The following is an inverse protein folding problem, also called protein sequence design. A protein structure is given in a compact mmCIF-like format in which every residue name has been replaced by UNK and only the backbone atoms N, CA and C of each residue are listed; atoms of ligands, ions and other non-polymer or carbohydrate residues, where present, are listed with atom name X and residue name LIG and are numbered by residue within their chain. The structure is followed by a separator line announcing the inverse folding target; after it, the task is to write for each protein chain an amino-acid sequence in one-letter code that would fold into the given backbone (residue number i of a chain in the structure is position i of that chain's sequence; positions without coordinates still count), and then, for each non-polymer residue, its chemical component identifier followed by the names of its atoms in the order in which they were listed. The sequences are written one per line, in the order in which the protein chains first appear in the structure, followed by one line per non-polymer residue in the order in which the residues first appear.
data_IF_203713716542
#
_entry.id   IF_203713716542
#
_cell.length_a   1.000
_cell.length_b   1.000
_cell.length_c   1.000
_cell.angle_alpha   90.00
_cell.angle_beta   90.00
_cell.angle_gamma   90.00
#
_symmetry.space_group_name_H-M   'P 1'
#
loop_
_entity.id
_entity.type
_entity.pdbx_description
1 polymer ?
#
# COMPACT_ATOMS: atom_id res chain seq x y z
N UNK A 1 -2.67 12.74 -16.71
CA UNK A 1 -4.09 12.73 -15.99
C UNK A 1 -3.83 12.11 -14.63
N UNK A 2 -4.33 13.19 -13.76
CA UNK A 2 -4.02 12.39 -12.14
C UNK A 2 -5.04 11.96 -11.77
N UNK A 3 -4.15 10.37 -10.99
CA UNK A 3 -5.33 9.96 -10.71
C UNK A 3 -6.13 10.32 -9.54
N UNK A 4 -7.56 10.53 -9.73
CA UNK A 4 -8.41 10.67 -7.99
C UNK A 4 -8.54 9.65 -7.20
N UNK A 5 -7.68 10.04 -6.40
CA UNK A 5 -8.07 8.55 -4.69
C UNK A 5 -9.54 7.97 -4.78
N UNK A 6 -10.70 9.13 -5.41
CA UNK A 6 -11.92 8.68 -5.43
C UNK A 6 -12.36 7.76 -6.37
N UNK A 7 -11.58 7.24 -7.61
CA UNK A 7 -11.45 6.26 -8.50
C UNK A 7 -10.94 5.39 -7.44
N UNK A 8 -10.03 5.00 -7.27
CA UNK A 8 -9.86 3.33 -6.57
C UNK A 8 -10.17 3.31 -5.37
N UNK A 9 -10.96 4.52 -4.73
CA UNK A 9 -12.21 4.41 -3.68
C UNK A 9 -13.73 3.12 -4.41
N UNK A 10 -13.77 4.29 -5.73
CA UNK A 10 -14.93 3.76 -6.01
C UNK A 10 -14.71 2.19 -6.55
N UNK A 11 -13.64 1.94 -7.38
CA UNK A 11 -13.06 0.45 -7.98
C UNK A 11 -13.43 -0.19 -6.70
N UNK A 12 -13.02 -0.24 -5.75
CA UNK A 12 -12.79 -0.88 -4.09
C UNK A 12 -14.45 -1.22 -3.67
N UNK A 13 -15.06 -0.57 -4.08
CA UNK A 13 -16.32 -0.31 -3.78
C UNK A 13 -17.53 -1.79 -5.00
N UNK A 14 -16.86 -1.92 -6.00
CA UNK A 14 -17.42 -2.32 -7.24
C UNK A 14 -17.22 -3.92 -6.56
N UNK A 15 -17.97 -4.92 -7.22
CA UNK A 15 -18.45 -5.97 -6.94
C UNK A 15 -16.77 -7.04 -7.60
N UNK A 16 -16.23 -6.30 -8.60
CA UNK A 16 -15.12 -6.91 -8.98
C UNK A 16 -14.11 -6.56 -7.83
N UNK A 17 -13.84 -5.16 -7.86
CA UNK A 17 -12.90 -4.45 -6.69
C UNK A 17 -12.73 -5.66 -5.16
N UNK A 18 -13.81 -5.77 -4.65
CA UNK A 18 -14.21 -6.70 -3.25
C UNK A 18 -13.55 -8.08 -4.14
N UNK A 19 -13.55 -8.53 -5.20
CA UNK A 19 -12.65 -9.66 -5.30
C UNK A 19 -11.41 -9.68 -5.21
N UNK A 20 -10.48 -8.40 -5.79
CA UNK A 20 -9.58 -8.02 -5.72
C UNK A 20 -9.20 -8.02 -4.12
N UNK A 21 -10.17 -7.10 -3.90
CA UNK A 21 -9.65 -6.56 -2.21
C UNK A 21 -9.62 -8.12 -1.54
N UNK A 22 -10.26 -8.96 -1.32
CA UNK A 22 -10.01 -10.35 -0.57
C UNK A 22 -9.36 -10.99 -0.87
N UNK A 23 -9.03 -11.78 -2.33
CA UNK A 23 -7.71 -11.91 -2.86
C UNK A 23 -6.06 -11.40 -2.17
N UNK A 24 -6.35 -9.87 -2.54
CA UNK A 24 -5.15 -9.02 -1.81
C UNK A 24 -4.45 -9.40 -0.23
N UNK A 25 -6.25 -9.40 0.36
CA UNK A 25 -6.53 -9.85 1.86
C UNK A 25 -5.92 -10.84 2.21
N UNK A 26 -6.05 -11.83 1.51
CA UNK A 26 -5.88 -13.27 1.96
C UNK A 26 -3.99 -13.60 1.43
N UNK A 27 -3.69 -13.03 0.50
CA UNK A 27 -2.16 -13.27 0.47
C UNK A 27 -1.36 -12.50 1.23
N UNK A 28 -2.02 -11.19 1.90
CA UNK A 28 -1.58 -10.83 2.46
C UNK A 28 -1.23 -11.28 4.22
N UNK A 29 -2.56 -11.99 4.81
CA UNK A 29 -2.71 -12.91 5.85
C UNK A 29 -1.96 -13.59 5.19
N UNK A 30 -1.71 -14.94 4.72
CA UNK A 30 -0.59 -15.52 4.83
C UNK A 30 0.86 -15.81 5.30
N UNK A 31 1.11 -14.23 4.59
CA UNK A 31 2.63 -13.59 4.62
C UNK A 31 2.85 -13.10 6.35
N UNK A 32 1.37 -12.72 7.03
CA UNK A 32 1.74 -11.80 8.44
C UNK A 32 0.80 -12.99 9.74
N UNK A 33 0.67 -13.89 9.56
CA UNK A 33 -0.41 -14.67 9.78
C UNK A 33 0.82 -14.73 11.53
N UNK A 34 1.90 -14.91 10.96
CA UNK A 34 3.04 -14.86 12.33
C UNK A 34 3.74 -14.11 12.77
N UNK A 35 3.34 -13.18 12.63
CA UNK A 35 3.78 -12.07 12.86
C UNK A 35 2.75 -11.70 14.52
N UNK A 36 3.80 -11.39 15.14
CA UNK A 36 3.04 -10.92 16.87
C UNK A 36 3.93 -9.66 17.34
N UNK A 37 3.01 -8.65 17.69
CA UNK A 37 3.85 -7.54 18.60
C UNK A 37 4.36 -6.42 18.09
N UNK A 38 4.41 -6.45 16.63
CA UNK A 38 4.69 -6.15 15.58
C UNK A 38 4.62 -4.76 15.05
N UNK A 39 5.37 -3.65 14.90
CA UNK A 39 4.69 -2.66 14.52
C UNK A 39 4.83 -2.57 12.57
N UNK A 40 3.35 -2.15 12.50
CA UNK A 40 2.96 -2.03 10.76
C UNK A 40 3.21 -0.98 10.91
N UNK A 41 3.44 -0.61 9.28
CA UNK A 41 3.38 0.76 8.41
C UNK A 41 2.38 0.13 7.09
N UNK A 42 1.15 0.68 7.46
CA UNK A 42 0.84 1.12 5.79
C UNK A 42 1.34 2.17 4.71
N UNK A 43 1.84 1.84 3.65
CA UNK A 43 2.11 3.21 2.62
C UNK A 43 1.67 3.28 1.30
N UNK A 44 1.04 4.14 1.02
CA UNK A 44 -0.05 4.18 -0.23
C UNK A 44 -1.71 4.19 0.85
N UNK A 45 -2.41 3.41 -0.10
CA UNK A 45 -3.68 3.25 -0.04
C UNK A 45 -3.83 1.83 0.18
N UNK A 46 -3.11 2.06 1.91
CA UNK A 46 -3.29 0.27 2.35
C UNK A 46 -4.22 0.42 3.46
N UNK A 47 -5.50 1.12 3.54
CA UNK A 47 -6.98 1.26 4.71
C UNK A 47 -7.47 -0.14 4.49
N UNK A 48 -8.00 -0.63 3.24
CA UNK A 48 -8.52 -1.57 3.39
C UNK A 48 -7.92 -2.92 3.85
N UNK A 49 -7.01 -3.42 3.81
CA UNK A 49 -5.91 -3.96 4.04
C UNK A 49 -5.53 -3.92 5.65
N UNK A 50 -5.12 -2.58 6.15
CA UNK A 50 -4.77 -2.82 7.39
C UNK A 50 -5.90 -2.87 8.18
N UNK A 51 -7.31 -2.35 8.13
CA UNK A 51 -8.06 -2.70 8.90
C UNK A 51 -8.69 -3.93 8.60
N UNK A 52 -8.42 -4.58 7.82
CA UNK A 52 -8.25 -6.10 8.03
C UNK A 52 -7.32 -6.72 9.15
N UNK A 53 -6.28 -6.64 8.60
CA UNK A 53 -5.00 -6.83 9.72
C UNK A 53 -5.46 -6.22 11.12
N UNK A 54 -6.00 -5.23 11.40
CA UNK A 54 -6.17 -4.71 12.62
C UNK A 54 -7.43 -6.03 13.39
N UNK A 55 -8.45 -5.86 12.84
CA UNK A 55 -9.38 -6.89 13.09
C UNK A 55 -8.84 -9.03 13.30
N UNK A 56 -7.68 -8.65 12.85
CA UNK A 56 -7.55 -10.39 13.02
C UNK A 56 -6.46 -10.13 14.44
N UNK A 57 -5.78 -9.56 14.01
CA UNK A 57 -4.53 -9.01 15.47
C UNK A 57 -4.60 -7.73 16.15
N UNK A 58 -5.13 -7.69 17.18
CA UNK A 58 -4.96 -6.64 18.19
C UNK A 58 -3.88 -6.04 18.87
N UNK A 59 -2.65 -7.07 18.55
CA UNK A 59 -1.97 -6.93 19.13
C UNK A 59 -0.38 -6.05 18.24
N UNK A 60 -1.13 -5.93 17.31
CA UNK A 60 0.23 -4.90 15.97
C UNK A 60 -0.60 -3.27 16.41
N UNK A 61 0.54 -2.73 16.75
CA UNK A 61 0.85 -1.62 16.44
C UNK A 61 1.07 -0.85 14.82
N UNK A 62 -0.58 -0.67 14.44
CA UNK A 62 -0.37 -0.03 13.20
C UNK A 62 -0.86 1.36 12.67
N UNK A 63 -0.35 1.50 11.84
CA UNK A 63 0.14 2.95 11.14
C UNK A 63 0.01 2.97 9.79
N UNK A 64 -0.95 3.96 9.44
CA UNK A 64 -0.89 4.04 7.49
C UNK A 64 -0.50 5.66 7.30
N UNK A 65 0.03 5.75 6.20
CA UNK A 65 0.65 6.92 5.42
C UNK A 65 0.43 7.20 4.43
N UNK A 66 -0.70 8.30 4.14
CA UNK A 66 -1.25 7.91 2.80
C UNK A 66 -0.59 9.48 2.33
N UNK A 67 0.07 9.23 1.03
CA UNK A 67 0.35 10.28 0.72
C UNK A 67 -1.09 11.59 -0.26
N UNK A 68 -0.37 12.48 -0.49
CA UNK A 68 -2.20 13.96 -0.15
C UNK A 68 -2.37 13.31 -2.09
N UNK A 69 -1.56 13.01 -2.75
CA UNK A 69 -2.52 12.75 -3.92
C UNK A 69 -2.87 11.78 -3.96
N UNK A 70 -3.25 10.33 -3.31
CA UNK A 70 -4.24 9.61 -2.60
C UNK A 70 -5.43 9.97 -1.65
N UNK A 71 -5.44 11.51 -0.98
CA UNK A 71 -6.35 11.37 -0.33
C UNK A 71 -7.95 11.88 -1.16
N UNK A 72 -8.61 11.43 -1.52
CA UNK A 72 -9.83 11.26 -1.66
C UNK A 72 -10.89 12.07 -0.95
N UNK A 73 -11.05 12.68 0.14
CA UNK A 73 -11.32 13.48 0.92
C UNK A 73 -12.60 12.37 1.20
N UNK A 74 -12.29 11.10 1.99
CA UNK A 74 -13.31 10.44 2.17
C UNK A 74 -12.57 10.04 3.55
N UNK A 75 -14.24 10.79 4.25
CA UNK A 75 -14.14 10.38 5.52
C UNK A 75 -14.46 8.94 6.02
N UNK A 76 -13.08 8.30 6.47
CA UNK A 76 -13.48 7.13 6.76
C UNK A 76 -12.85 7.36 8.27
N UNK A 77 -13.24 6.16 9.06
CA UNK A 77 -12.67 6.43 10.91
C UNK A 77 -11.63 4.91 10.97
N UNK A 78 -10.92 4.85 10.84
CA UNK A 78 -9.79 3.71 11.35
C UNK A 78 -9.29 3.67 12.51
N UNK A 79 -9.08 2.34 12.86
CA UNK A 79 -9.08 1.78 14.82
C UNK A 79 -7.24 2.05 15.04
N UNK A 80 -6.95 2.29 13.65
CA UNK A 80 -5.14 3.26 14.22
C UNK A 80 -5.41 4.50 13.36
N UNK A 81 -3.76 4.82 13.48
CA UNK A 81 -3.05 5.73 13.38
C UNK A 81 -3.14 5.93 11.77
N UNK A 82 -3.69 7.15 11.72
CA UNK A 82 -3.75 7.46 9.77
C UNK A 82 -3.83 8.66 9.77
N UNK A 83 -2.75 9.27 9.01
CA UNK A 83 -1.81 10.77 8.37
C UNK A 83 -2.10 10.98 6.78
N UNK A 84 -2.07 11.97 7.03
CA UNK A 84 -2.03 12.09 5.28
C UNK A 84 -0.59 13.25 5.09
N UNK A 85 0.66 12.07 4.22
CA UNK A 85 1.72 12.82 4.39
C UNK A 85 2.17 13.39 3.00
N UNK A 86 3.39 14.03 2.53
CA UNK A 86 4.04 14.40 1.68
C UNK A 86 4.79 13.09 0.82
N UNK A 87 4.76 12.52 -0.04
CA UNK A 87 5.24 10.89 -1.06
C UNK A 87 6.13 10.62 -0.69
N UNK A 88 7.26 11.46 -0.38
CA UNK A 88 8.72 10.83 -0.29
C UNK A 88 9.19 11.31 1.07
N UNK A 89 8.16 11.65 1.96
CA UNK A 89 8.46 11.93 3.78
C UNK A 89 7.82 10.79 4.25
N UNK A 90 8.35 9.88 4.68
CA UNK A 90 7.34 9.31 6.24
C UNK A 90 8.17 9.68 7.45
N UNK A 91 7.53 10.45 8.52
CA UNK A 91 7.18 10.54 9.70
C UNK A 91 7.64 9.79 10.84
N UNK A 92 8.61 8.89 10.58
CA UNK A 92 9.18 8.14 11.60
C UNK A 92 10.42 7.74 11.24
N UNK A 93 10.57 6.97 12.76
CA UNK A 93 12.07 7.02 13.44
C UNK A 93 12.91 5.96 12.30
N UNK A 94 14.27 6.00 11.77
CA UNK A 94 14.93 5.11 11.26
C UNK A 94 15.08 3.77 12.24
N UNK A 95 14.81 2.69 11.31
CA UNK A 95 14.68 1.21 11.71
C UNK A 95 13.49 0.89 12.89
N UNK A 96 12.51 1.56 12.80
CA UNK A 96 11.69 1.31 13.81
C UNK A 96 10.54 0.47 13.62
N UNK A 97 10.27 0.12 12.55
CA UNK A 97 8.90 -0.05 11.75
C UNK A 97 9.14 -2.12 11.22
N UNK A 98 8.47 -3.20 11.70
CA UNK A 98 8.65 -4.70 11.77
C UNK A 98 8.54 -5.09 10.00
N UNK A 99 6.79 -4.21 9.96
CA UNK A 99 6.67 -4.49 8.41
C UNK A 99 6.27 -3.55 7.54
N UNK A 100 6.70 -3.11 6.75
CA UNK A 100 5.75 -2.12 5.31
C UNK A 100 5.24 -2.69 4.78
N UNK A 101 3.86 -2.36 4.36
CA UNK A 101 2.84 -2.67 3.25
C UNK A 101 2.61 -1.64 2.81
N UNK A 102 3.24 -1.57 1.12
CA UNK A 102 2.91 -0.56 0.10
C UNK A 102 1.92 -1.23 -0.64
N UNK A 103 0.51 -0.36 -1.13
CA UNK A 103 -0.25 -0.34 -1.98
C UNK A 103 -0.49 0.96 -2.76
N UNK A 104 -0.80 0.70 -4.27
CA UNK A 104 -1.08 1.63 -4.52
C UNK A 104 0.00 3.07 -4.56
N UNK A 105 1.14 2.95 -4.59
CA UNK A 105 1.78 3.94 -4.89
C UNK A 105 2.96 4.23 -5.43
N UNK A 106 3.90 3.04 -5.90
CA UNK A 106 5.11 3.02 -6.60
C UNK A 106 4.41 3.47 -8.15
N UNK A 107 3.09 2.68 -8.70
CA UNK A 107 2.66 2.68 -10.04
C UNK A 107 2.27 4.11 -10.05
N UNK A 108 2.35 5.52 -8.97
CA UNK A 108 1.66 6.61 -8.70
C UNK A 108 2.97 7.35 -8.94
N UNK A 109 3.71 7.52 -8.27
CA UNK A 109 5.22 8.12 -7.42
C UNK A 109 5.95 8.88 -8.79
N UNK A 110 6.19 9.91 -8.72
CA UNK A 110 7.40 10.39 -10.46
C UNK A 110 8.33 9.73 -9.80
N UNK A 111 8.76 9.71 -8.40
CA UNK A 111 10.34 8.90 -7.99
C UNK A 111 10.15 7.99 -7.04
N UNK A 112 9.82 6.52 -7.56
CA UNK A 112 9.59 5.56 -6.86
C UNK A 112 10.95 5.07 -5.90
N UNK A 113 11.59 5.22 -6.72
CA UNK A 113 13.45 4.81 -5.91
C UNK A 113 13.66 6.17 -4.54
N UNK A 114 12.80 7.21 -4.70
CA UNK A 114 13.30 7.83 -2.94
C UNK A 114 12.20 7.19 -2.08
N UNK A 115 10.85 6.73 -2.66
CA UNK A 115 9.43 5.67 -1.43
C UNK A 115 10.43 4.74 -1.23
N UNK A 116 11.38 4.10 -1.99
CA UNK A 116 11.46 2.73 -1.35
C UNK A 116 12.64 2.81 -0.62
N UNK A 117 13.97 4.34 -1.05
CA UNK A 117 14.82 5.14 0.20
C UNK A 117 13.91 4.75 1.35
N UNK A 118 12.88 5.35 1.38
CA UNK A 118 11.85 5.83 2.82
C UNK A 118 11.93 4.42 3.54
N UNK A 119 10.99 3.97 2.86
CA UNK A 119 10.58 2.19 3.09
C UNK A 119 12.39 1.64 3.81
N UNK A 120 13.02 1.64 3.20
CA UNK A 120 14.78 0.85 3.39
C UNK A 120 14.71 1.74 4.94
N UNK A 121 14.70 3.05 5.15
CA UNK A 121 15.28 3.59 6.30
C UNK A 121 14.57 3.22 7.47
N UNK A 122 13.09 3.11 7.62
CA UNK A 122 12.01 3.20 8.81
C UNK A 122 12.05 1.29 9.09
N UNK A 123 12.04 0.61 7.89
CA UNK A 123 12.31 -0.78 8.27
C UNK A 123 13.44 -1.29 9.16
N UNK A 124 13.27 -2.18 10.47
CA UNK A 124 14.43 -2.59 11.20
C UNK A 124 15.23 -3.33 10.54
N UNK A 125 16.32 -4.00 10.50
CA UNK A 125 17.14 -5.26 10.17
C UNK A 125 16.16 -6.61 10.21
N UNK A 126 16.36 -7.05 9.05
CA UNK A 126 15.38 -8.59 9.01
C UNK A 126 13.55 -8.08 8.64
N UNK A 127 13.18 -6.66 8.54
CA UNK A 127 12.41 -6.16 8.39
C UNK A 127 11.52 -6.46 7.28
N UNK A 128 10.21 -6.80 7.21
CA UNK A 128 9.57 -7.46 6.04
C UNK A 128 8.92 -6.07 5.12
N UNK A 129 9.48 -5.95 4.07
CA UNK A 129 8.34 -5.70 2.82
C UNK A 129 7.66 -5.90 1.72
N UNK A 130 5.99 -5.76 1.96
CA UNK A 130 5.16 -6.77 0.88
C UNK A 130 4.55 -4.88 0.39
N UNK A 131 4.66 -5.51 -0.84
CA UNK A 131 4.05 -4.70 -1.92
C UNK A 131 2.78 -4.65 -2.87
N UNK A 132 2.42 -4.17 -3.20
CA UNK A 132 1.37 -4.69 -4.48
C UNK A 132 0.96 -3.74 -5.46
N UNK A 133 1.66 -3.96 -6.33
CA UNK A 133 1.69 -3.50 -7.67
C UNK A 133 1.38 -3.94 -8.54
N UNK A 134 0.68 -2.94 -10.16
CA UNK A 134 -0.45 -3.56 -11.18
C UNK A 134 0.86 -4.46 -11.88
N UNK A 135 0.75 -5.52 -12.33
CA UNK A 135 1.69 -6.24 -13.50
C UNK A 135 1.63 -5.54 -14.86
N UNK A 136 2.69 -5.53 -15.73
CA UNK A 136 2.58 -4.98 -16.54
C UNK A 136 1.92 -6.07 -18.01
N UNK A 137 2.13 -7.42 -17.69
CA UNK A 137 1.28 -8.35 -18.68
C UNK A 137 0.08 -8.30 -17.55
N UNK A 138 -0.59 -7.83 -16.67
CA UNK A 138 -2.02 -8.29 -16.45
C UNK A 138 -2.92 -7.41 -17.00
N UNK A 139 -4.45 -8.42 -16.57
CA UNK A 139 -5.29 -8.03 -17.63
C UNK A 139 -5.59 -6.11 -17.06
N UNK A 140 -5.48 -5.68 -15.69
CA UNK A 140 -5.92 -5.03 -15.53
C UNK A 140 -5.18 -3.32 -16.59
N UNK A 141 -3.81 -3.55 -16.75
CA UNK A 141 -3.16 -2.91 -18.08
C UNK A 141 -3.66 -2.63 -19.10
N UNK A 142 -4.74 -3.33 -19.83
CA UNK A 142 -5.76 -3.35 -20.81
C UNK A 142 -6.91 -2.66 -20.90
N UNK A 143 -7.59 -2.28 -19.94
CA UNK A 143 -8.20 -2.47 -19.75
C UNK A 143 -8.64 -0.23 -19.30
N UNK A 144 -8.58 0.69 -20.51
CA UNK A 144 -8.38 1.78 -19.75
C UNK A 144 -9.70 2.49 -19.01
N UNK A 145 -10.74 1.58 -18.79
CA UNK A 145 -11.54 2.20 -17.87
C UNK A 145 -11.30 1.65 -16.23
N UNK A 146 -10.32 1.71 -15.55
CA UNK A 146 -10.04 1.33 -14.41
C UNK A 146 -8.69 2.18 -13.70
N UNK A 147 -8.81 2.67 -12.86
CA UNK A 147 -7.44 3.15 -12.29
C UNK A 147 -6.82 2.94 -12.47
N UNK A 148 -6.03 1.67 -12.52
CA UNK A 148 -4.77 1.13 -12.68
C UNK A 148 -4.32 0.97 -14.01
N UNK A 149 -4.90 1.60 -15.01
CA UNK A 149 -4.76 1.71 -16.34
C UNK A 149 -3.65 2.57 -16.79
N UNK A 150 -3.69 3.83 -15.97
CA UNK A 150 -2.96 4.82 -16.27
C UNK A 150 -1.46 4.66 -15.04
N UNK A 151 -1.81 3.74 -14.18
CA UNK A 151 -0.15 3.91 -13.47
C UNK A 151 0.79 3.21 -14.02
N UNK A 152 1.76 3.44 -13.78
CA UNK A 152 3.26 3.09 -14.14
C UNK A 152 2.96 1.61 -13.85
N UNK A 153 3.18 0.64 -15.19
CA UNK A 153 3.37 -0.91 -14.33
C UNK A 153 4.46 -1.44 -14.66
N UNK A 154 5.10 -2.31 -13.66
CA UNK A 154 6.24 -2.78 -13.73
C UNK A 154 6.52 -4.71 -13.84
N UNK A 155 7.39 -4.65 -14.68
CA UNK A 155 7.55 -6.35 -14.99
C UNK A 155 8.11 -6.67 -13.60
N UNK A 156 8.27 -7.96 -13.56
CA UNK A 156 9.50 -8.20 -12.28
C UNK A 156 11.12 -8.14 -11.88
N UNK A 157 11.16 -7.88 -13.34
CA UNK A 157 12.61 -7.62 -13.63
C UNK A 157 12.79 -6.11 -13.37
N UNK A 158 12.05 -5.48 -13.86
CA UNK A 158 12.32 -3.93 -13.44
C UNK A 158 12.07 -3.55 -11.48
N UNK A 159 11.00 -4.16 -11.31
CA UNK A 159 10.94 -4.21 -9.80
C UNK A 159 11.98 -4.51 -9.43
N UNK A 160 12.53 -5.73 -9.68
CA UNK A 160 13.69 -6.32 -9.10
C UNK A 160 14.89 -5.48 -8.92
N UNK A 161 14.89 -4.26 -10.00
CA UNK A 161 16.16 -3.46 -9.96
C UNK A 161 15.81 -2.09 -9.52
N UNK A 162 14.62 -2.08 -8.86
CA UNK A 162 14.13 -0.81 -8.26
C UNK A 162 14.63 -0.59 -6.67
N UNK A 163 14.51 -2.16 -6.05
CA UNK A 163 14.46 -2.86 -4.47
C UNK A 163 15.80 -3.03 -4.40
#
# INVERSE_FOLDING_TARGET
MDINASDIYSFYQSKLGTLVKRNIRHQLYSHLNSINDSVVCGYGYTNPYLSFLNKQNKNLQISAMQPEFLDGNVKEKYDFDHQIIHEYFLPLDPSSVDVVISTHLLEFVDKPQSSIEEIWRILKPNGLFLTIIPRRSGIWTRYDNNPFGFGRSYSIKQFKSLI
#
